data_IF_648296822723
#
_entry.id   IF_648296822723
#
_cell.length_a   1.000
_cell.length_b   1.000
_cell.length_c   1.000
_cell.angle_alpha   90.00
_cell.angle_beta   90.00
_cell.angle_gamma   90.00
#
_symmetry.space_group_name_H-M   'P 1'
#
loop_
_entity.id
_entity.type
_entity.pdbx_description
1 polymer ?
#
# COMPACT_ATOMS: atom_id res chain seq x y z
N UNK A 1 -4.50 1.17 -26.76
CA UNK A 1 -3.18 0.48 -25.84
C UNK A 1 -3.90 0.36 -24.70
N UNK A 2 -4.17 -0.39 -23.64
CA UNK A 2 -4.90 -0.63 -22.44
C UNK A 2 -3.98 -0.76 -21.27
N UNK A 3 -3.03 0.08 -21.29
CA UNK A 3 -2.20 0.00 -20.29
C UNK A 3 -2.30 0.79 -19.33
N UNK A 4 -2.01 1.24 -18.07
CA UNK A 4 -1.84 2.17 -17.00
C UNK A 4 -0.74 2.98 -17.58
N UNK A 5 -0.55 3.86 -16.49
CA UNK A 5 0.76 4.85 -16.78
C UNK A 5 1.90 4.48 -15.98
N UNK A 6 2.64 4.11 -17.05
CA UNK A 6 4.13 3.67 -16.07
C UNK A 6 5.63 4.14 -15.95
N UNK A 7 5.17 5.34 -16.45
CA UNK A 7 6.75 6.10 -16.39
C UNK A 7 6.84 6.58 -14.96
N UNK A 8 7.82 6.18 -14.35
CA UNK A 8 8.48 6.14 -12.83
C UNK A 8 8.23 5.82 -12.10
N UNK A 9 7.02 4.44 -12.15
CA UNK A 9 6.93 3.28 -11.35
C UNK A 9 8.07 2.30 -11.40
N UNK A 10 7.60 1.86 -10.90
CA UNK A 10 8.85 0.14 -10.77
C UNK A 10 8.09 -1.18 -10.55
N UNK A 11 8.10 -1.98 -11.48
CA UNK A 11 8.08 -3.51 -11.62
C UNK A 11 8.44 -4.37 -10.68
N UNK A 12 7.53 -5.18 -10.47
CA UNK A 12 8.19 -6.14 -9.24
C UNK A 12 9.66 -6.88 -9.60
N UNK A 13 9.78 -7.17 -11.31
CA UNK A 13 10.95 -8.28 -11.28
C UNK A 13 12.34 -7.03 -11.85
N UNK A 14 11.98 -6.57 -12.76
CA UNK A 14 13.02 -5.76 -13.86
C UNK A 14 12.42 -5.00 -14.69
N UNK A 15 13.78 -4.11 -15.26
CA UNK A 15 13.21 -2.65 -16.31
C UNK A 15 12.29 -3.31 -17.41
N UNK A 16 13.07 -4.46 -17.92
CA UNK A 16 12.24 -4.69 -19.53
C UNK A 16 11.19 -5.64 -18.87
N UNK A 17 10.54 -5.92 -17.67
CA UNK A 17 9.48 -6.19 -18.06
C UNK A 17 8.74 -5.23 -18.05
N UNK A 18 8.71 -4.00 -17.12
CA UNK A 18 7.86 -2.55 -17.61
C UNK A 18 6.53 -2.13 -16.88
N UNK A 19 6.05 -3.55 -16.50
CA UNK A 19 4.47 -4.06 -15.80
C UNK A 19 4.97 -2.88 -14.07
N UNK A 20 4.46 -1.69 -14.36
CA UNK A 20 4.56 -1.55 -12.88
C UNK A 20 3.40 -1.95 -11.74
N UNK A 21 3.91 -2.11 -10.70
CA UNK A 21 2.74 -2.12 -9.55
C UNK A 21 3.01 -1.23 -8.29
N UNK A 22 1.80 -1.33 -7.93
CA UNK A 22 1.86 -0.05 -6.78
C UNK A 22 2.22 0.11 -5.93
N UNK A 23 2.39 -0.96 -5.21
CA UNK A 23 3.53 -1.72 -3.89
C UNK A 23 4.73 -1.47 -4.23
N UNK A 24 5.21 -2.42 -5.35
CA UNK A 24 6.73 -2.02 -5.93
C UNK A 24 6.93 -0.25 -5.89
N UNK A 25 6.33 0.43 -6.86
CA UNK A 25 6.52 1.60 -6.81
C UNK A 25 6.73 2.56 -5.37
N UNK A 26 5.77 2.03 -4.19
CA UNK A 26 5.91 2.66 -3.23
C UNK A 26 6.61 2.38 -2.18
N UNK A 27 7.07 1.26 -2.08
CA UNK A 27 8.75 0.26 -1.34
C UNK A 27 9.91 0.78 -2.42
N UNK A 28 10.03 1.15 -3.30
CA UNK A 28 11.26 1.15 -4.02
C UNK A 28 11.47 2.93 -3.85
N UNK A 29 10.08 3.85 -3.54
CA UNK A 29 10.25 5.48 -3.66
C UNK A 29 10.63 5.63 -2.01
N UNK A 30 10.22 4.95 -1.06
CA UNK A 30 10.43 5.20 0.30
C UNK A 30 12.00 4.63 0.66
N UNK A 31 12.38 3.38 -0.07
CA UNK A 31 13.87 3.35 0.11
C UNK A 31 15.24 4.07 -0.34
N UNK A 32 14.65 4.71 -1.63
CA UNK A 32 15.14 5.98 -2.58
C UNK A 32 15.29 7.26 -1.61
N UNK A 33 13.49 7.70 -1.11
CA UNK A 33 13.63 8.66 0.11
C UNK A 33 14.39 8.51 1.22
N UNK A 34 14.81 6.98 2.14
CA UNK A 34 15.50 6.63 2.87
C UNK A 34 17.33 7.09 2.69
N UNK A 35 17.67 6.40 2.07
CA UNK A 35 18.98 6.44 1.55
C UNK A 35 19.14 8.31 0.70
N UNK A 36 18.12 8.87 0.03
CA UNK A 36 18.69 10.53 -0.08
C UNK A 36 18.55 11.08 1.83
N UNK A 37 18.39 10.17 2.40
CA UNK A 37 18.89 11.36 3.78
C UNK A 37 20.46 10.57 4.31
N UNK A 38 20.86 9.98 3.66
CA UNK A 38 22.04 9.33 4.08
C UNK A 38 23.40 10.50 3.28
N UNK A 39 24.57 10.44 3.77
CA UNK A 39 25.59 11.16 2.81
C UNK A 39 25.63 11.01 1.36
N UNK A 40 25.81 11.69 0.64
CA UNK A 40 25.97 11.39 -1.22
C UNK A 40 27.06 10.55 -1.09
N UNK A 41 28.24 10.61 -0.61
CA UNK A 41 29.14 10.24 -0.76
C UNK A 41 29.70 8.40 -0.71
N UNK A 42 28.15 7.51 0.33
CA UNK A 42 27.73 6.58 -0.04
C UNK A 42 26.68 6.22 -0.79
N UNK A 43 26.13 6.80 -0.93
CA UNK A 43 24.64 6.24 -1.94
C UNK A 43 24.62 7.19 -3.28
N UNK A 44 25.30 8.02 -3.53
CA UNK A 44 24.98 8.43 -4.90
C UNK A 44 24.16 9.83 -4.79
N UNK A 45 24.37 10.43 -6.19
CA UNK A 45 22.92 11.09 -6.53
C UNK A 45 21.99 10.89 -6.41
N UNK A 46 20.65 12.06 -5.31
CA UNK A 46 19.28 11.99 -5.31
C UNK A 46 18.52 11.72 -6.38
N UNK A 47 17.71 10.92 -6.68
CA UNK A 47 16.61 10.90 -7.51
C UNK A 47 15.49 12.03 -7.34
N UNK A 48 15.03 12.44 -8.42
CA UNK A 48 13.94 13.15 -8.47
C UNK A 48 12.67 12.65 -8.35
N UNK A 49 11.81 13.60 -7.91
CA UNK A 49 10.33 13.48 -6.97
C UNK A 49 9.16 13.21 -7.54
N UNK A 50 8.93 13.84 -9.16
CA UNK A 50 7.89 14.48 -9.68
C UNK A 50 6.60 13.32 -9.56
N UNK A 51 6.29 11.71 -9.32
CA UNK A 51 5.47 11.16 -9.78
C UNK A 51 4.52 10.56 -8.78
N UNK A 52 3.44 10.81 -7.79
CA UNK A 52 2.54 10.28 -6.66
C UNK A 52 1.18 10.80 -7.16
N UNK A 53 0.58 9.15 -7.40
CA UNK A 53 -1.10 9.46 -7.41
C UNK A 53 -2.04 8.72 -6.29
N UNK A 54 -3.54 9.13 -6.45
CA UNK A 54 -4.12 8.83 -5.16
C UNK A 54 -4.67 7.52 -4.59
N UNK A 55 -5.65 7.34 -3.43
CA UNK A 55 -6.62 6.50 -3.14
C UNK A 55 -6.51 5.29 -3.27
N UNK A 56 -7.01 4.00 -2.26
CA UNK A 56 -7.02 2.86 -2.35
C UNK A 56 -6.36 2.35 -3.49
N UNK A 57 -5.45 1.41 -3.24
CA UNK A 57 -4.08 0.86 -4.53
C UNK A 57 -4.46 -0.43 -4.49
N UNK A 58 -4.61 -0.64 -5.79
CA UNK A 58 -4.72 -2.23 -6.53
C UNK A 58 -3.27 -2.88 -7.43
N UNK A 59 -3.07 -3.77 -7.67
CA UNK A 59 -1.63 -3.88 -7.92
C UNK A 59 -1.04 -3.48 -8.93
N UNK A 60 -2.05 -3.57 -10.11
CA UNK A 60 -0.95 -3.13 -11.40
C UNK A 60 -2.22 -2.19 -12.06
N UNK A 61 -3.17 -2.01 -11.51
CA UNK A 61 -4.01 -0.91 -12.77
C UNK A 61 -5.42 -0.66 -11.76
N UNK A 62 -5.91 0.59 -11.90
CA UNK A 62 -7.09 1.11 -11.05
C UNK A 62 -8.25 0.22 -10.87
N UNK A 63 -8.61 -0.14 -9.87
CA UNK A 63 -10.04 -0.92 -9.98
C UNK A 63 -11.27 -0.09 -10.18
N UNK A 64 -11.14 -0.27 -11.57
CA UNK A 64 -12.30 0.62 -12.21
C UNK A 64 -13.62 -0.81 -12.48
N UNK A 65 -13.55 -1.64 -12.53
CA UNK A 65 -14.41 -2.30 -12.64
C UNK A 65 -15.11 -2.97 -12.02
N UNK A 66 -16.77 -3.26 -12.29
CA UNK A 66 -17.77 -3.80 -11.15
C UNK A 66 -17.50 -5.26 -10.58
N UNK A 67 -17.77 -5.45 -9.66
CA UNK A 67 -17.08 -6.80 -8.69
C UNK A 67 -18.04 -7.78 -9.02
N UNK A 68 -19.06 -7.45 -9.60
CA UNK A 68 -20.10 -8.65 -9.92
C UNK A 68 -19.56 -9.34 -11.43
N UNK A 69 -18.37 -8.89 -11.92
CA UNK A 69 -18.42 -9.06 -13.28
C UNK A 69 -17.06 -10.64 -12.66
N UNK A 70 -17.00 -10.57 -11.61
CA UNK A 70 -16.01 -12.03 -10.85
C UNK A 70 -17.55 -13.12 -10.62
N UNK A 71 -18.37 -13.07 -11.15
CA UNK A 71 -19.58 -14.11 -11.35
C UNK A 71 -19.25 -14.91 -12.81
N UNK A 72 -18.64 -14.14 -13.57
CA UNK A 72 -18.13 -14.69 -14.96
C UNK A 72 -16.85 -15.17 -15.23
N UNK A 73 -15.91 -15.78 -13.58
CA UNK A 73 -14.93 -16.30 -13.80
C UNK A 73 -15.19 -17.78 -13.91
N UNK A 74 -14.20 -18.26 -14.72
CA UNK A 74 -14.42 -19.51 -15.44
C UNK A 74 -13.32 -20.12 -14.63
N UNK A 75 -12.36 -19.98 -14.06
CA UNK A 75 -11.19 -20.52 -13.18
C UNK A 75 -11.83 -21.22 -12.16
N UNK A 76 -11.64 -22.50 -12.42
CA UNK A 76 -12.05 -23.12 -11.28
C UNK A 76 -11.30 -23.28 -9.74
N UNK A 77 -10.18 -22.93 -9.61
CA UNK A 77 -9.50 -23.06 -8.77
C UNK A 77 -8.74 -21.28 -8.24
N UNK A 78 -9.14 -20.76 -8.63
CA UNK A 78 -8.45 -19.45 -8.51
C UNK A 78 -9.85 -18.36 -8.39
N UNK A 79 -9.99 -17.53 -6.73
CA UNK A 79 -11.04 -16.85 -6.76
C UNK A 79 -10.12 -15.16 -6.98
N UNK A 80 -11.36 -13.71 -7.34
CA UNK A 80 -10.86 -12.58 -7.45
C UNK A 80 -10.17 -12.44 -8.35
N UNK A 81 -10.16 -13.06 -9.71
CA UNK A 81 -9.20 -12.82 -10.79
C UNK A 81 -10.20 -11.95 -12.00
N UNK A 82 -11.39 -11.85 -12.37
CA UNK A 82 -11.44 -10.78 -13.59
C UNK A 82 -11.92 -9.43 -13.22
N UNK A 83 -11.62 -9.13 -12.36
CA UNK A 83 -11.48 -8.07 -12.27
C UNK A 83 -10.40 -6.83 -11.11
N UNK A 84 -9.70 -6.05 -11.16
CA UNK A 84 -8.59 -5.46 -10.47
C UNK A 84 -9.62 -5.13 -9.15
N UNK A 85 -8.65 -5.60 -7.81
CA UNK A 85 -9.26 -4.99 -6.62
C UNK A 85 -8.17 -3.87 -5.85
N UNK A 86 -8.81 -3.30 -4.63
CA UNK A 86 -8.01 -2.91 -4.04
C UNK A 86 -7.50 -3.60 -2.64
N UNK A 87 -6.17 -3.60 -2.40
CA UNK A 87 -5.39 -4.07 -1.52
C UNK A 87 -5.11 -3.60 -0.55
N UNK A 88 -5.24 -4.24 0.94
CA UNK A 88 -4.61 -3.39 2.38
C UNK A 88 -3.16 -3.83 2.02
N UNK A 89 -2.41 -4.48 2.07
CA UNK A 89 -0.95 -4.43 1.41
C UNK A 89 -0.27 -2.58 0.28
N UNK A 90 -1.01 -3.53 -0.74
CA UNK A 90 -0.72 -2.24 -1.47
C UNK A 90 -1.02 -1.04 -1.13
N UNK A 91 -2.19 -0.67 -0.46
CA UNK A 91 -2.60 0.58 0.00
C UNK A 91 -1.56 0.99 1.41
N UNK A 92 -1.19 0.08 2.80
CA UNK A 92 -0.59 0.29 3.36
C UNK A 92 0.84 0.76 3.05
N UNK A 93 1.67 -0.26 2.34
CA UNK A 93 2.98 0.93 1.52
C UNK A 93 3.24 1.90 0.75
N UNK A 94 1.75 1.84 -0.22
CA UNK A 94 1.59 3.21 -0.12
C UNK A 94 1.50 4.84 0.46
N UNK A 95 0.70 4.29 2.02
CA UNK A 95 0.37 5.39 2.67
C UNK A 95 1.97 5.51 3.61
N UNK A 96 3.01 4.91 3.29
CA UNK A 96 4.28 5.09 4.28
C UNK A 96 4.89 5.71 3.17
N UNK A 97 5.16 5.14 1.97
CA UNK A 97 6.10 6.03 1.11
C UNK A 97 5.33 7.87 1.54
N UNK A 98 3.77 7.55 0.59
CA UNK A 98 3.26 8.99 0.74
C UNK A 98 4.09 9.59 1.64
N UNK A 99 3.91 9.67 3.27
CA UNK A 99 4.09 9.88 4.27
C UNK A 99 5.21 10.65 4.58
N UNK A 100 6.12 9.97 3.74
CA UNK A 100 7.88 10.07 3.57
C UNK A 100 8.15 10.77 3.03
N UNK A 101 7.40 10.76 2.04
CA UNK A 101 7.68 11.76 0.84
C UNK A 101 6.98 12.86 1.02
N UNK A 102 5.71 12.98 1.54
CA UNK A 102 5.49 14.33 2.02
C UNK A 102 6.51 15.26 3.27
N UNK A 103 6.93 14.59 3.66
CA UNK A 103 7.87 15.29 5.04
C UNK A 103 9.06 15.50 4.15
N UNK A 104 9.87 14.93 3.37
CA UNK A 104 11.02 15.44 2.58
C UNK A 104 10.52 16.88 1.23
N UNK A 105 8.86 16.75 0.65
CA UNK A 105 8.97 17.48 -0.07
C UNK A 105 7.46 18.44 0.28
N UNK A 106 7.72 19.23 1.11
CA UNK A 106 5.96 19.50 1.80
C UNK A 106 5.52 20.47 0.85
N UNK A 107 6.20 21.07 0.04
CA UNK A 107 5.19 21.92 -0.78
C UNK A 107 4.83 21.03 -2.36
N UNK A 108 5.16 20.06 -2.36
CA UNK A 108 4.68 19.18 -3.67
C UNK A 108 3.46 18.41 -3.56
N UNK A 109 2.76 19.04 -3.74
CA UNK A 109 0.91 18.31 -4.28
C UNK A 109 0.66 17.86 -2.54
N UNK A 110 0.91 18.94 -1.57
CA UNK A 110 0.34 18.68 0.08
C UNK A 110 -0.90 18.53 -0.02
N UNK A 111 -1.87 19.26 -0.66
CA UNK A 111 -3.31 18.77 -0.63
C UNK A 111 -3.72 17.48 -0.87
N UNK A 112 -2.98 16.91 -2.50
CA UNK A 112 -3.65 16.02 -3.07
C UNK A 112 -3.04 14.63 -1.99
N UNK A 113 -2.06 15.05 -1.55
CA UNK A 113 -1.32 13.56 -1.08
C UNK A 113 -1.65 13.52 0.42
N UNK A 114 -2.48 14.56 1.20
CA UNK A 114 -2.73 14.56 2.01
C UNK A 114 -4.69 13.84 2.44
N UNK A 115 -5.01 14.53 0.90
CA UNK A 115 -6.55 13.68 0.64
C UNK A 115 -6.56 11.79 0.61
N UNK A 116 -5.60 12.08 -0.37
CA UNK A 116 -4.97 10.34 -0.65
C UNK A 116 -4.96 10.00 0.17
N UNK A 117 -4.11 10.29 1.14
CA UNK A 117 -3.84 9.60 2.75
C UNK A 117 -4.77 9.37 3.30
N UNK A 118 -6.14 10.16 3.41
CA UNK A 118 -6.80 10.20 4.53
C UNK A 118 -7.72 9.00 3.91
N UNK A 119 -8.20 9.15 2.38
CA UNK A 119 -8.98 8.35 1.58
C UNK A 119 -8.34 6.43 1.96
N UNK A 120 -7.14 6.68 1.96
CA UNK A 120 -6.37 5.16 2.29
C UNK A 120 -6.56 4.63 3.54
N UNK A 121 -6.11 5.52 4.25
CA UNK A 121 -6.54 5.18 5.65
C UNK A 121 -8.25 4.56 6.26
N UNK A 122 -9.11 5.91 5.40
CA UNK A 122 -10.36 5.19 5.59
C UNK A 122 -10.69 3.74 5.03
N UNK A 123 -10.07 3.60 3.69
CA UNK A 123 -10.13 2.03 3.25
C UNK A 123 -9.25 1.01 4.02
N UNK A 124 -8.29 0.89 4.77
CA UNK A 124 -7.62 0.07 5.21
C UNK A 124 -8.68 -0.09 6.58
N UNK A 125 -8.99 1.25 7.39
CA UNK A 125 -10.33 0.80 8.42
C UNK A 125 -11.34 0.30 7.80
N UNK A 126 -11.81 0.54 6.84
CA UNK A 126 -13.11 -0.38 6.36
C UNK A 126 -12.76 -1.72 5.83
N UNK A 127 -11.97 -1.93 5.92
CA UNK A 127 -11.56 -3.46 5.24
C UNK A 127 -11.15 -4.52 6.61
N UNK A 128 -11.11 -3.90 7.99
CA UNK A 128 -11.02 -4.43 8.80
C UNK A 128 -12.00 -5.49 9.29
N UNK A 129 -11.76 -6.59 9.41
CA UNK A 129 -12.36 -7.62 10.20
C UNK A 129 -13.05 -7.40 11.28
N UNK A 130 -14.36 -8.60 12.13
CA UNK A 130 -14.68 -7.86 13.04
C UNK A 130 -13.84 -8.50 14.40
N UNK A 131 -12.79 -9.51 13.91
CA UNK A 131 -11.98 -10.26 14.99
C UNK A 131 -10.71 -8.65 15.27
N UNK A 132 -11.17 -8.19 14.35
CA UNK A 132 -9.57 -6.78 14.41
C UNK A 132 -8.27 -7.14 13.03
N UNK A 133 -8.29 -8.35 12.70
CA UNK A 133 -7.18 -8.58 11.78
C UNK A 133 -7.85 -7.81 9.76
N UNK A 134 -7.20 -8.28 8.94
CA UNK A 134 -7.14 -8.04 7.55
C UNK A 134 -6.59 -9.47 6.98
N UNK A 135 -7.46 -9.75 5.65
CA UNK A 135 -7.14 -10.72 4.83
C UNK A 135 -5.79 -10.36 3.90
N UNK A 136 -5.22 -11.26 4.00
CA UNK A 136 -4.12 -10.86 2.81
C UNK A 136 -4.23 -11.94 1.82
N UNK A 137 -4.10 -11.02 0.64
CA UNK A 137 -4.59 -11.45 -0.50
C UNK A 137 -2.75 -11.73 -1.06
N UNK A 138 -1.51 -11.25 -0.72
CA UNK A 138 -0.31 -11.45 -1.59
C UNK A 138 0.53 -11.84 -0.54
N UNK A 139 -0.08 -12.57 0.71
CA UNK A 139 0.95 -12.91 1.27
C UNK A 139 0.56 -14.20 2.98
N UNK A 140 0.40 -14.91 3.43
CA UNK A 140 -0.42 -16.07 3.96
C UNK A 140 -0.27 -15.21 5.56
N UNK A 141 -0.99 -14.97 6.41
CA UNK A 141 -2.25 -14.30 5.89
C UNK A 141 -2.83 -13.35 6.30
N UNK A 142 -3.28 -13.17 7.95
CA UNK A 142 -3.63 -12.36 8.29
C UNK A 142 -2.39 -11.85 9.41
N UNK A 143 -1.11 -12.67 10.22
CA UNK A 143 -0.65 -11.56 10.05
C UNK A 143 0.04 -10.57 8.79
N UNK A 144 -0.02 -10.94 8.01
CA UNK A 144 0.53 -10.52 7.03
C UNK A 144 0.34 -9.25 6.74
N UNK A 145 -1.41 -9.33 6.04
CA UNK A 145 -2.40 -8.11 5.58
C UNK A 145 -1.72 -7.43 7.04
N UNK A 146 -2.60 -7.64 8.33
CA UNK A 146 -2.27 -7.02 9.83
C UNK A 146 -1.00 -6.28 9.75
N UNK A 147 0.22 -6.37 9.32
CA UNK A 147 1.41 -5.66 9.42
C UNK A 147 2.03 -4.63 8.40
N UNK A 148 1.03 -4.97 7.11
CA UNK A 148 0.97 -3.59 6.34
C UNK A 148 -0.45 -2.56 7.06
N UNK A 149 -1.46 -2.86 7.09
CA UNK A 149 -2.40 -2.33 7.52
C UNK A 149 -1.99 -1.31 8.79
N UNK A 150 -1.35 -1.79 9.56
CA UNK A 150 -0.24 -1.22 11.18
C UNK A 150 0.21 -0.22 10.56
N UNK A 151 1.53 -0.74 9.36
CA UNK A 151 2.26 0.35 9.42
C UNK A 151 1.91 1.47 8.83
N UNK A 152 1.30 1.13 7.59
CA UNK A 152 0.23 2.12 7.10
C UNK A 152 -0.55 3.36 7.59
N UNK A 153 -1.47 2.70 9.03
CA UNK A 153 -2.27 3.66 9.83
C UNK A 153 -1.12 4.58 10.86
N UNK A 154 0.36 3.72 10.80
CA UNK A 154 1.20 4.47 11.98
C UNK A 154 1.83 5.46 11.17
N UNK A 155 1.93 4.88 10.02
CA UNK A 155 3.11 6.45 9.64
C UNK A 155 1.70 7.46 9.14
N UNK A 156 0.54 6.97 9.02
CA UNK A 156 -0.67 8.32 9.19
C UNK A 156 -0.72 9.19 10.30
N UNK A 157 -0.23 8.45 11.06
CA UNK A 157 -0.24 9.40 12.76
C UNK A 157 -0.76 8.60 13.87
N UNK A 158 -1.59 7.77 13.52
CA UNK A 158 -3.04 6.40 14.15
C UNK A 158 -2.32 5.47 15.27
N UNK A 159 -2.68 5.96 16.50
CA UNK A 159 -1.87 4.93 17.56
C UNK A 159 -3.19 4.26 18.26
N UNK A 160 -3.04 3.48 19.14
CA UNK A 160 -4.17 2.78 19.83
C UNK A 160 -4.88 3.93 20.67
N UNK A 161 -4.64 5.00 20.68
CA UNK A 161 -5.24 5.91 21.39
C UNK A 161 -6.43 6.81 20.71
N UNK A 162 -5.98 6.99 19.46
CA UNK A 162 -6.68 7.88 18.65
C UNK A 162 -7.59 6.57 17.41
N UNK A 163 -7.12 5.81 17.61
CA UNK A 163 -8.07 4.60 16.88
C UNK A 163 -7.87 3.48 16.77
N UNK A 164 -9.21 3.13 17.18
CA UNK A 164 -10.24 1.84 17.45
C UNK A 164 -9.39 0.48 16.52
N UNK A 165 -9.22 0.59 15.10
CA UNK A 165 -8.53 -0.44 14.33
C UNK A 165 -7.46 -0.86 14.92
N UNK A 166 -6.04 0.36 15.07
CA UNK A 166 -5.01 -0.36 15.74
C UNK A 166 -5.36 -1.15 17.21
N UNK A 167 -5.85 -0.56 17.74
CA UNK A 167 -6.40 -1.62 19.45
C UNK A 167 -6.92 -3.00 19.01
N UNK A 168 -7.58 -3.18 18.10
CA UNK A 168 -8.14 -4.07 17.94
C UNK A 168 -7.55 -5.07 17.32
N UNK A 169 -6.22 -4.57 16.50
CA UNK A 169 -5.37 -5.51 15.69
C UNK A 169 -4.07 -5.95 16.51
N UNK A 170 -4.04 -4.71 17.64
CA UNK A 170 -3.27 -5.60 18.26
C UNK A 170 -3.48 -6.34 19.42
N UNK A 171 -4.53 -6.49 19.74
CA UNK A 171 -5.76 -7.71 20.59
C UNK A 171 -5.48 -8.83 19.75
N UNK A 172 -6.11 -8.62 18.32
CA UNK A 172 -5.88 -9.95 17.83
C UNK A 172 -4.42 -10.84 17.35
N UNK A 173 -3.50 -10.15 17.26
CA UNK A 173 -1.84 -10.40 17.04
C UNK A 173 -1.80 -11.00 18.44
N UNK A 174 -1.50 -10.28 19.37
CA UNK A 174 -1.74 -10.67 21.03
C UNK A 174 -2.40 -12.25 21.08
N UNK A 175 -3.31 -12.42 20.59
CA UNK A 175 -4.66 -13.53 21.06
C UNK A 175 -3.95 -14.60 20.52
N UNK A 176 -3.02 -14.30 19.46
CA UNK A 176 -2.43 -15.69 18.23
C UNK A 176 -0.91 -15.79 18.83
N UNK A 177 -0.28 -15.11 19.50
CA UNK A 177 1.11 -15.22 20.24
C UNK A 177 0.79 -16.65 20.66
N UNK A 178 2.06 -17.58 20.24
CA UNK A 178 2.43 -19.14 20.32
C UNK A 178 3.38 -18.91 21.67
N UNK A 179 3.72 -19.92 22.10
CA UNK A 179 4.45 -19.52 23.87
C UNK A 179 6.10 -19.32 23.71
N UNK A 180 6.38 -19.83 22.33
CA UNK A 180 8.26 -19.50 21.96
C UNK A 180 8.49 -17.99 21.56
#
# INVERSE_FOLDING_TARGET
MYRHISKGSWPFSDQDCGWQVSDCTAEALECCLLLSMLPQEIVGEKMEPERVKKGGFSAWEPAGAQKWLELLNPAEIFADIIVEHEYVECTGSAIQALVLFKKLYPEYKTKEIDNCISNAVQFIEDMQTSDGSWYGSWGICFTYASWFALGGLEAAGKTCTNCPAIAKATNFLLQIQTQD
#
